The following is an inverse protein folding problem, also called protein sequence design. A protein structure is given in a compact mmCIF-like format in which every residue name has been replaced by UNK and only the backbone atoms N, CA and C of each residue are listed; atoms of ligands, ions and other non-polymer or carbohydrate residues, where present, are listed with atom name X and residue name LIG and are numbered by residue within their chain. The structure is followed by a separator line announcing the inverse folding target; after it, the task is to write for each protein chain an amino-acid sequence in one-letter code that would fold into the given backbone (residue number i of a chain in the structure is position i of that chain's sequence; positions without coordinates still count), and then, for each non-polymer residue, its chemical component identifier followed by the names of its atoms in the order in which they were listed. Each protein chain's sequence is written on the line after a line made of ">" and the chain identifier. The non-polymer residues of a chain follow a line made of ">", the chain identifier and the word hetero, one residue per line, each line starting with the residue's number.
data_IF_357749432084
#
_entry.id   IF_357749432084
#
_cell.length_a   1.000
_cell.length_b   1.000
_cell.length_c   1.000
_cell.angle_alpha   90.00
_cell.angle_beta   90.00
_cell.angle_gamma   90.00
#
_symmetry.space_group_name_H-M   'P 1'
#
loop_
_entity.id
_entity.type
_entity.pdbx_description
1 polymer ?
#
# COMPACT_ATOMS: atom_id res chain seq x y z
N UNK A 1 20.18 -54.43 36.41
CA UNK A 1 20.89 -53.35 35.52
C UNK A 1 19.92 -52.55 34.74
N UNK A 2 18.41 -52.14 35.15
CA UNK A 2 17.49 -51.05 34.28
C UNK A 2 18.19 -49.88 33.81
N UNK A 3 17.90 -49.48 32.63
CA UNK A 3 18.29 -48.64 31.55
C UNK A 3 17.32 -47.43 31.60
N UNK A 4 16.92 -46.65 32.08
CA UNK A 4 15.66 -45.62 31.84
C UNK A 4 15.85 -45.06 30.70
N UNK A 5 15.46 -44.71 29.73
CA UNK A 5 15.72 -44.36 28.59
C UNK A 5 14.51 -42.88 28.89
N UNK A 6 15.08 -41.74 29.22
CA UNK A 6 14.70 -40.61 29.44
C UNK A 6 14.58 -39.95 27.68
N UNK A 7 13.39 -41.00 26.68
CA UNK A 7 12.98 -39.63 25.93
C UNK A 7 12.57 -38.26 26.10
N UNK A 8 13.12 -37.69 25.83
CA UNK A 8 13.53 -36.27 26.07
C UNK A 8 12.36 -35.87 24.46
N UNK A 9 11.25 -35.42 24.85
CA UNK A 9 10.57 -34.34 23.84
C UNK A 9 11.57 -33.14 23.27
N UNK A 10 12.19 -33.63 22.41
CA UNK A 10 12.60 -31.78 21.53
C UNK A 10 11.12 -31.25 21.53
N UNK A 11 10.87 -30.27 22.13
CA UNK A 11 9.74 -29.52 21.21
C UNK A 11 10.19 -28.88 20.51
N UNK A 12 9.69 -29.24 19.06
CA UNK A 12 10.59 -28.58 18.00
C UNK A 12 10.17 -26.74 18.12
N UNK A 13 11.60 -26.62 18.20
CA UNK A 13 11.51 -24.87 18.38
C UNK A 13 10.74 -24.33 16.78
N UNK A 14 9.43 -23.83 17.43
CA UNK A 14 8.51 -23.19 16.77
C UNK A 14 9.27 -22.25 15.47
N UNK A 15 8.97 -22.27 14.58
CA UNK A 15 10.06 -20.85 13.73
C UNK A 15 9.29 -19.44 13.65
N UNK A 16 9.60 -19.05 14.66
CA UNK A 16 8.98 -17.86 15.12
C UNK A 16 9.64 -16.71 14.06
N UNK A 17 10.63 -16.53 13.12
CA UNK A 17 11.07 -16.13 12.39
C UNK A 17 10.12 -15.34 11.35
N UNK A 18 9.73 -13.95 11.28
CA UNK A 18 9.08 -13.58 10.35
C UNK A 18 9.19 -12.86 9.33
N UNK A 19 9.30 -12.72 8.03
CA UNK A 19 9.42 -11.64 7.46
C UNK A 19 8.66 -11.32 6.25
N UNK A 20 8.29 -9.90 6.57
CA UNK A 20 7.04 -9.08 6.34
C UNK A 20 7.38 -8.27 5.03
N UNK A 21 6.66 -8.52 4.17
CA UNK A 21 6.67 -7.83 2.65
C UNK A 21 5.59 -6.54 2.89
N UNK A 22 6.50 -4.85 2.78
CA UNK A 22 5.86 -3.85 3.09
C UNK A 22 6.05 -3.22 1.99
N UNK A 23 6.19 -2.33 1.33
CA UNK A 23 6.11 -0.63 0.93
C UNK A 23 7.85 0.09 0.40
N UNK A 24 7.82 0.92 -0.15
CA UNK A 24 9.30 1.90 -0.10
C UNK A 24 9.00 2.71 1.05
N UNK A 25 9.89 3.18 1.51
CA UNK A 25 10.08 3.89 2.44
C UNK A 25 9.18 5.48 3.05
N UNK A 26 8.78 5.83 2.03
CA UNK A 26 8.01 6.71 2.32
C UNK A 26 6.57 6.65 2.07
N UNK A 27 6.43 5.28 1.96
CA UNK A 27 4.58 4.79 1.86
C UNK A 27 4.13 4.08 2.88
N UNK A 28 2.94 4.20 3.42
CA UNK A 28 2.50 3.56 4.30
C UNK A 28 2.68 1.90 5.14
N UNK A 29 2.93 1.56 4.06
CA UNK A 29 3.24 -0.21 4.34
C UNK A 29 4.38 -0.50 5.14
N UNK A 30 5.37 0.26 4.80
CA UNK A 30 6.79 0.44 5.34
C UNK A 30 6.50 1.18 6.61
N UNK A 31 5.75 2.22 7.26
CA UNK A 31 5.63 2.67 8.36
C UNK A 31 4.55 1.79 9.34
N UNK A 32 3.74 0.82 8.92
CA UNK A 32 2.70 0.01 9.42
C UNK A 32 4.04 -1.30 9.66
N UNK A 33 4.39 -1.61 8.97
CA UNK A 33 4.96 -2.97 9.11
C UNK A 33 6.79 -2.57 10.26
N UNK A 34 7.06 -1.71 10.36
CA UNK A 34 8.30 -1.20 11.10
C UNK A 34 7.42 -1.10 12.47
N UNK A 35 6.62 -0.65 12.73
CA UNK A 35 5.89 -0.46 13.91
C UNK A 35 5.45 -1.51 14.34
N UNK A 36 4.70 -2.59 13.43
CA UNK A 36 4.59 -3.87 13.97
C UNK A 36 5.76 -4.37 14.20
N UNK A 37 7.00 -4.68 13.96
CA UNK A 37 8.31 -5.01 13.94
C UNK A 37 8.59 -5.12 15.53
N UNK A 38 8.86 -3.38 15.44
CA UNK A 38 9.15 -3.01 17.14
C UNK A 38 8.40 -3.65 18.04
N UNK A 39 6.66 -3.40 17.98
CA UNK A 39 5.97 -4.19 18.94
C UNK A 39 6.23 -5.72 19.36
N UNK A 40 6.04 -6.59 17.56
CA UNK A 40 6.04 -7.57 18.15
C UNK A 40 7.76 -8.29 18.74
N UNK A 41 8.36 -7.39 18.92
CA UNK A 41 10.17 -7.47 19.28
C UNK A 41 10.21 -7.29 20.74
N UNK A 42 8.93 -6.67 21.55
CA UNK A 42 8.89 -6.01 22.58
C UNK A 42 8.01 -7.03 23.58
N UNK A 43 7.26 -7.19 22.81
CA UNK A 43 5.88 -7.95 23.16
C UNK A 43 5.65 -9.47 23.20
N UNK A 44 6.59 -10.00 22.27
CA UNK A 44 6.28 -11.56 21.77
C UNK A 44 7.66 -12.26 21.48
N UNK A 45 7.86 -13.52 21.48
CA UNK A 45 8.73 -13.80 21.00
C UNK A 45 8.80 -13.78 19.55
N UNK A 46 8.11 -13.58 18.48
CA UNK A 46 8.25 -13.13 17.25
C UNK A 46 9.65 -12.33 16.41
N UNK A 47 10.45 -12.98 15.94
CA UNK A 47 11.70 -12.46 15.29
C UNK A 47 10.61 -11.72 13.94
N UNK A 48 10.84 -10.68 13.74
CA UNK A 48 10.80 -9.74 12.87
C UNK A 48 11.73 -9.03 11.84
N UNK A 49 11.28 -9.28 10.50
CA UNK A 49 12.32 -8.18 9.70
C UNK A 49 11.69 -8.03 8.33
N UNK A 50 11.87 -6.65 7.71
CA UNK A 50 11.01 -6.09 6.77
C UNK A 50 11.68 -6.42 5.96
N UNK A 51 10.93 -6.53 4.80
CA UNK A 51 11.34 -7.05 3.05
C UNK A 51 10.38 -5.51 2.29
N UNK A 52 11.54 -4.59 2.02
CA UNK A 52 11.25 -3.67 1.67
C UNK A 52 11.05 -3.78 0.10
N UNK A 53 9.10 -3.70 -0.95
CA UNK A 53 9.16 -3.89 -2.10
C UNK A 53 9.00 -2.78 -2.89
N UNK A 54 8.23 -2.72 -4.21
CA UNK A 54 7.73 -2.13 -5.13
C UNK A 54 5.76 -2.17 -4.84
N UNK A 55 5.60 -2.94 -3.72
CA UNK A 55 4.35 -2.90 -3.12
C UNK A 55 3.10 -4.02 -3.62
N UNK A 56 2.07 -3.97 -3.62
CA UNK A 56 0.94 -4.66 -3.88
C UNK A 56 1.26 -6.68 -4.79
N UNK A 57 1.95 -6.28 -5.86
CA UNK A 57 1.93 -7.11 -7.02
C UNK A 57 3.66 -7.85 -5.86
N UNK A 58 3.89 -7.00 -6.05
CA UNK A 58 5.44 -7.41 -5.93
C UNK A 58 5.18 -8.21 -4.51
N UNK A 59 4.76 -7.63 -3.05
CA UNK A 59 4.19 -8.24 -2.30
C UNK A 59 3.81 -10.08 -2.36
N UNK A 60 2.49 -10.25 -3.03
CA UNK A 60 2.24 -11.51 -3.58
C UNK A 60 3.47 -12.71 -4.18
N UNK A 61 3.86 -12.05 -5.08
CA UNK A 61 5.04 -12.82 -5.81
C UNK A 61 6.14 -13.35 -4.57
N UNK A 62 6.56 -12.60 -3.72
CA UNK A 62 7.24 -12.76 -2.26
C UNK A 62 6.64 -13.85 -1.70
N UNK A 63 5.63 -13.59 -1.50
CA UNK A 63 4.68 -14.74 -0.34
C UNK A 63 4.64 -16.03 -1.99
N UNK A 64 4.30 -16.13 -2.45
CA UNK A 64 4.10 -17.13 -3.52
C UNK A 64 5.43 -17.84 -3.70
N UNK A 65 6.65 -17.70 -3.73
CA UNK A 65 8.11 -17.72 -3.75
C UNK A 65 8.84 -17.94 -2.50
N UNK A 66 7.41 -17.63 -1.13
CA UNK A 66 8.50 -18.19 0.31
C UNK A 66 9.06 -17.16 0.56
N UNK A 67 9.57 -15.92 -0.27
CA UNK A 67 10.41 -15.10 0.44
C UNK A 67 10.27 -14.29 1.51
N UNK A 68 8.84 -14.08 1.77
CA UNK A 68 8.39 -13.64 3.19
C UNK A 68 7.25 -14.59 3.49
N UNK A 69 7.05 -14.20 4.73
CA UNK A 69 5.92 -15.17 5.04
C UNK A 69 4.19 -14.29 5.54
N UNK A 70 4.44 -13.09 5.68
CA UNK A 70 3.50 -12.20 5.62
C UNK A 70 3.76 -11.07 4.88
N UNK A 71 3.12 -10.39 4.51
CA UNK A 71 3.02 -9.03 3.46
C UNK A 71 1.50 -7.84 3.84
N UNK A 72 2.05 -6.59 3.14
CA UNK A 72 0.27 -6.07 3.04
C UNK A 72 0.45 -5.61 1.90
N UNK A 73 -0.76 -5.61 1.33
CA UNK A 73 -1.38 -5.73 -0.01
C UNK A 73 -3.06 -5.14 -0.13
N UNK A 74 -2.76 -4.36 -1.17
CA UNK A 74 -4.48 -4.00 -1.50
C UNK A 74 -5.52 -4.81 -1.95
N UNK A 75 -6.29 -4.88 -1.07
CA UNK A 75 -7.39 -6.05 -1.52
C UNK A 75 -7.67 -6.30 -2.86
N UNK A 76 -7.70 -4.98 -3.87
CA UNK A 76 -8.15 -5.39 -5.10
C UNK A 76 -7.34 -6.36 -5.96
N UNK A 77 -6.14 -6.05 -5.87
CA UNK A 77 -4.75 -6.46 -5.78
C UNK A 77 -4.53 -8.11 -5.62
N UNK A 78 -4.99 -8.28 -4.32
CA UNK A 78 -5.55 -9.61 -3.75
C UNK A 78 -6.38 -10.48 -4.43
N UNK A 79 -8.09 -9.84 -4.81
CA UNK A 79 -8.66 -10.12 -5.51
C UNK A 79 -8.38 -10.72 -6.56
N UNK A 80 -7.53 -9.70 -7.56
CA UNK A 80 -6.77 -10.37 -8.52
C UNK A 80 -6.10 -10.87 -8.62
N UNK A 81 -5.30 -11.21 -8.19
CA UNK A 81 -4.57 -12.28 -8.21
C UNK A 81 -4.88 -13.49 -7.74
N UNK A 82 -5.98 -13.47 -7.08
CA UNK A 82 -6.69 -14.87 -6.38
C UNK A 82 -7.12 -15.33 -7.48
N UNK A 83 -7.70 -14.53 -8.34
CA UNK A 83 -8.85 -14.67 -9.47
C UNK A 83 -8.14 -15.29 -10.47
N UNK A 84 -6.29 -15.04 -10.68
CA UNK A 84 -5.83 -14.82 -11.90
C UNK A 84 -6.06 -13.66 -12.91
N UNK A 85 -5.92 -12.66 -12.20
CA UNK A 85 -6.47 -11.83 -13.31
C UNK A 85 -5.53 -10.47 -13.38
N UNK A 86 -5.69 -9.72 -14.36
CA UNK A 86 -4.45 -8.53 -14.56
C UNK A 86 -3.01 -9.24 -14.48
N UNK A 87 -2.43 -8.69 -13.89
CA UNK A 87 -0.75 -9.46 -13.72
C UNK A 87 -0.60 -10.34 -13.11
N UNK A 88 -1.48 -11.17 -12.75
CA UNK A 88 -1.93 -12.49 -12.60
C UNK A 88 -2.51 -13.62 -13.66
N UNK A 89 -2.85 -13.01 -14.82
CA UNK A 89 -3.77 -13.43 -15.78
C UNK A 89 -2.88 -15.23 -15.73
N UNK A 90 -3.75 -15.94 -16.16
CA UNK A 90 -3.49 -17.36 -16.00
C UNK A 90 -2.55 -17.96 -15.24
N UNK A 91 -2.52 -17.43 -14.07
CA UNK A 91 -1.71 -18.00 -13.06
C UNK A 91 -2.65 -17.31 -11.63
N UNK A 92 -3.18 -17.82 -11.10
CA UNK A 92 -4.18 -17.46 -9.62
C UNK A 92 -2.96 -17.82 -8.73
N UNK A 93 -3.01 -16.94 -7.84
CA UNK A 93 -2.46 -17.28 -6.67
C UNK A 93 -3.56 -17.83 -5.66
N UNK A 94 -3.70 -19.26 -5.06
CA UNK A 94 -4.14 -19.39 -4.18
C UNK A 94 -3.56 -19.81 -2.55
N UNK A 95 -2.44 -19.31 -2.39
CA UNK A 95 -2.03 -19.98 -1.21
C UNK A 95 -1.41 -18.59 -0.30
N UNK A 96 -2.48 -17.64 -0.21
CA UNK A 96 -2.65 -16.47 0.58
C UNK A 96 -3.81 -16.66 1.81
N UNK A 97 -3.54 -16.04 2.59
CA UNK A 97 -4.64 -15.98 3.44
C UNK A 97 -4.76 -14.35 4.03
N UNK A 98 -5.83 -14.04 3.93
CA UNK A 98 -6.80 -12.49 4.75
C UNK A 98 -6.33 -12.58 5.94
N UNK A 99 -5.70 -12.41 6.93
CA UNK A 99 -5.27 -11.63 8.18
C UNK A 99 -6.14 -10.94 8.93
N UNK A 100 -5.64 -9.31 8.26
CA UNK A 100 -6.66 -8.42 9.10
C UNK A 100 -6.96 -7.19 7.43
N UNK A 101 -7.71 -6.46 7.39
CA UNK A 101 -7.86 -5.27 7.39
C UNK A 101 -6.92 -4.65 7.94
N UNK A 102 -6.50 -3.53 7.52
CA UNK A 102 -5.45 -2.57 8.49
C UNK A 102 -6.21 -1.06 8.45
N UNK A 103 -6.00 -0.82 7.23
CA UNK A 103 -6.79 1.00 6.82
C UNK A 103 -7.39 1.34 5.61
N UNK A 104 -8.01 2.01 5.38
CA UNK A 104 -8.30 2.63 4.15
C UNK A 104 -7.40 3.23 3.50
N UNK A 105 -6.70 2.94 1.77
CA UNK A 105 -5.69 4.20 1.45
C UNK A 105 -6.62 4.64 0.30
N UNK A 106 -6.19 6.55 0.34
CA UNK A 106 -6.92 6.89 -0.76
C UNK A 106 -5.95 7.30 -1.84
N UNK A 107 -6.95 7.10 -2.94
CA UNK A 107 -5.73 7.31 -4.20
C UNK A 107 -5.56 9.15 -4.13
N UNK A 108 -4.24 9.10 -4.53
CA UNK A 108 -3.76 10.79 -4.52
C UNK A 108 -2.99 11.26 -5.96
N UNK A 109 -3.78 12.24 -6.10
CA UNK A 109 -3.07 12.77 -7.99
C UNK A 109 -2.49 14.29 -7.65
N UNK A 110 -1.20 14.23 -7.21
CA UNK A 110 -0.56 14.72 -6.62
C UNK A 110 0.08 15.58 -7.60
N UNK A 111 0.00 17.04 -7.96
CA UNK A 111 0.36 17.94 -9.29
C UNK A 111 0.78 19.38 -8.88
N UNK A 112 1.98 19.49 -9.59
CA UNK A 112 2.33 20.72 -9.79
C UNK A 112 1.54 21.99 -9.68
N UNK A 113 0.69 22.54 -8.70
CA UNK A 113 0.04 23.63 -8.75
C UNK A 113 -0.11 24.78 -9.63
N UNK A 114 1.37 25.02 -10.14
CA UNK A 114 1.75 26.29 -10.97
C UNK A 114 0.97 25.72 -12.24
N UNK A 115 0.84 24.48 -13.06
CA UNK A 115 -0.09 24.29 -14.08
C UNK A 115 -1.04 24.48 -13.83
N UNK A 116 -1.63 24.64 -13.06
CA UNK A 116 -3.26 25.07 -12.70
C UNK A 116 -4.42 24.18 -13.37
N UNK A 117 -3.93 22.55 -13.51
CA UNK A 117 -4.52 21.42 -13.88
C UNK A 117 -6.32 20.94 -12.87
N UNK A 118 -7.11 21.11 -13.57
CA UNK A 118 -8.72 20.37 -12.81
C UNK A 118 -8.78 19.64 -13.01
N UNK A 119 -8.48 18.60 -13.85
CA UNK A 119 -9.17 17.24 -14.16
C UNK A 119 -8.01 15.90 -14.36
N UNK A 120 -8.09 14.61 -14.71
CA UNK A 120 -7.33 14.31 -14.64
C UNK A 120 -6.99 14.29 -16.30
N UNK A 121 -8.14 14.43 -17.01
CA UNK A 121 -7.40 14.93 -18.72
C UNK A 121 -6.17 15.96 -18.80
N UNK A 122 -6.58 16.50 -17.52
CA UNK A 122 -4.91 17.87 -18.10
C UNK A 122 -3.73 17.07 -18.25
N UNK A 123 -3.63 16.18 -18.15
CA UNK A 123 -2.37 14.88 -17.37
C UNK A 123 -1.78 15.11 -18.78
N UNK A 124 -2.94 15.08 -19.59
CA UNK A 124 -2.33 14.67 -21.18
C UNK A 124 -1.09 15.06 -21.57
N UNK A 125 -0.05 14.55 -22.27
CA UNK A 125 1.58 14.83 -22.35
C UNK A 125 2.08 15.37 -21.47
N UNK A 126 1.59 15.43 -20.31
CA UNK A 126 2.72 15.48 -19.08
C UNK A 126 3.48 14.54 -18.15
N UNK A 127 4.64 14.36 -17.68
CA UNK A 127 5.71 13.79 -17.15
C UNK A 127 4.64 13.63 -16.05
N UNK A 128 4.88 12.21 -15.90
CA UNK A 128 3.89 11.50 -14.71
C UNK A 128 4.03 9.96 -14.22
N UNK A 129 4.34 10.45 -12.52
CA UNK A 129 4.75 8.51 -12.68
C UNK A 129 3.55 8.17 -11.62
N UNK A 130 3.25 6.94 -12.31
CA UNK A 130 2.20 5.75 -12.13
C UNK A 130 2.52 5.08 -11.12
N UNK A 131 3.87 5.40 -10.20
CA UNK A 131 4.01 4.38 -9.04
C UNK A 131 5.02 2.86 -10.11
N UNK A 132 5.57 2.29 -9.17
CA UNK A 132 6.79 1.13 -9.77
C UNK A 132 6.06 -0.01 -10.14
N UNK A 133 6.61 -0.26 -11.14
CA UNK A 133 6.40 -1.90 -11.75
C UNK A 133 5.88 -2.35 -10.47
N UNK A 134 5.09 -3.29 -10.69
CA UNK A 134 4.48 -4.39 -9.70
C UNK A 134 3.78 -3.75 -8.53
N UNK A 135 3.90 -2.45 -8.63
CA UNK A 135 3.05 -1.59 -7.49
C UNK A 135 1.54 -1.77 -7.58
N UNK A 136 0.72 -1.54 -6.79
CA UNK A 136 -0.98 -1.56 -6.60
C UNK A 136 -1.04 -0.26 -7.35
N UNK A 137 -0.04 0.98 -7.03
CA UNK A 137 -0.34 2.11 -7.64
C UNK A 137 -0.27 2.35 -8.97
N UNK A 138 0.31 1.80 -10.02
CA UNK A 138 0.46 1.20 -11.40
C UNK A 138 -1.22 1.13 -11.67
N UNK A 139 -1.55 -0.22 -10.92
CA UNK A 139 -2.88 -0.58 -11.34
C UNK A 139 -3.95 0.15 -11.24
N UNK A 140 -4.15 0.86 -9.99
CA UNK A 140 -4.94 2.20 -10.03
C UNK A 140 -4.88 3.23 -10.44
N UNK A 141 -3.58 3.37 -10.97
CA UNK A 141 -3.29 4.77 -11.98
C UNK A 141 -4.18 4.83 -13.41
N UNK A 142 -3.69 3.39 -13.73
CA UNK A 142 -4.19 2.79 -14.90
C UNK A 142 -5.89 2.74 -14.85
N UNK A 143 -6.37 2.50 -13.74
CA UNK A 143 -7.74 2.31 -13.57
C UNK A 143 -8.34 3.39 -13.76
N UNK A 144 -7.93 4.85 -13.07
CA UNK A 144 -8.33 5.90 -12.92
C UNK A 144 -8.07 6.95 -14.33
N UNK A 145 -7.19 6.57 -14.83
CA UNK A 145 -6.72 7.21 -16.01
C UNK A 145 -8.11 6.83 -17.16
N UNK A 146 -8.32 5.32 -17.29
CA UNK A 146 -9.05 4.68 -18.12
C UNK A 146 -11.03 5.19 -17.33
N UNK A 147 -11.11 5.78 -16.33
CA UNK A 147 -12.33 5.94 -15.98
C UNK A 147 -12.33 7.62 -16.70
N UNK A 148 -11.16 8.28 -17.39
CA UNK A 148 -11.68 9.40 -17.66
C UNK A 148 -10.84 9.15 -19.34
N UNK A 149 -11.10 7.88 -19.97
CA UNK A 149 -11.17 7.71 -21.38
C UNK A 149 -9.20 7.41 -21.62
N UNK A 150 -8.47 7.68 -20.88
CA UNK A 150 -6.99 7.97 -20.91
C UNK A 150 -6.43 6.31 -20.76
N UNK A 151 -4.94 6.13 -21.03
CA UNK A 151 -4.56 5.21 -21.15
C UNK A 151 -3.03 5.84 -20.67
N UNK A 152 -1.67 5.31 -20.36
CA UNK A 152 -0.62 5.44 -19.71
C UNK A 152 0.04 6.22 -21.49
N UNK A 153 -0.11 5.67 -22.24
CA UNK A 153 0.09 6.02 -23.60
C UNK A 153 0.22 7.59 -23.82
N UNK A 154 -0.91 8.38 -23.28
CA UNK A 154 -1.40 9.52 -23.03
C UNK A 154 -0.82 10.27 -22.44
N UNK A 155 0.04 9.95 -22.04
CA UNK A 155 0.95 10.80 -20.50
C UNK A 155 2.83 10.02 -21.12
N UNK A 156 3.75 11.04 -20.61
CA UNK A 156 5.05 11.05 -20.78
C UNK A 156 5.24 10.38 -19.44
N UNK A 157 5.10 8.69 -19.50
CA UNK A 157 4.95 7.80 -18.18
C UNK A 157 6.61 7.77 -17.35
N UNK A 158 6.21 7.68 -16.41
CA UNK A 158 7.60 7.07 -15.51
C UNK A 158 7.16 6.40 -14.30
N UNK A 159 7.73 5.23 -14.05
CA UNK A 159 7.73 4.59 -12.74
C UNK A 159 8.48 4.64 -11.49
N UNK A 160 8.19 5.25 -10.61
CA UNK A 160 9.27 5.67 -9.52
C UNK A 160 8.40 5.24 -8.35
N UNK A 161 9.19 5.35 -7.25
CA UNK A 161 9.00 5.19 -6.02
C UNK A 161 8.10 6.14 -5.49
N UNK A 162 7.60 6.40 -4.26
CA UNK A 162 6.67 7.52 -3.95
C UNK A 162 7.53 8.77 -3.41
N UNK A 163 8.87 8.28 -3.01
CA UNK A 163 9.84 9.27 -2.38
C UNK A 163 11.02 9.85 -3.66
N UNK A 164 11.30 9.19 -4.70
CA UNK A 164 12.07 9.87 -6.05
C UNK A 164 10.94 10.70 -7.03
N UNK A 165 9.28 9.90 -7.14
CA UNK A 165 8.50 11.04 -7.69
C UNK A 165 8.27 12.00 -6.95
N UNK A 166 8.21 12.32 -5.86
CA UNK A 166 8.54 13.78 -4.39
C UNK A 166 9.57 14.50 -5.22
N UNK A 167 10.70 13.70 -4.81
CA UNK A 167 11.97 14.21 -5.59
C UNK A 167 11.78 14.48 -6.95
N UNK A 168 11.42 13.98 -7.83
CA UNK A 168 11.60 14.73 -9.18
C UNK A 168 10.62 15.39 -9.61
N UNK A 169 9.16 16.03 -8.99
CA UNK A 169 8.33 17.10 -8.79
C UNK A 169 9.07 18.33 -7.90
N UNK A 170 9.93 17.86 -7.26
CA UNK A 170 10.71 18.90 -6.43
C UNK A 170 12.21 19.67 -7.44
N UNK A 171 12.07 19.11 -7.78
CA UNK A 171 13.02 19.35 -9.04
C UNK A 171 12.54 19.74 -10.21
N UNK A 172 11.68 19.74 -10.77
CA UNK A 172 10.91 20.18 -11.93
C UNK A 172 11.11 18.86 -12.62
N UNK A 173 11.89 18.07 -12.35
CA UNK A 173 11.65 16.45 -13.42
C UNK A 173 10.29 16.22 -13.89
N UNK A 174 8.59 16.26 -12.82
CA UNK A 174 7.88 15.31 -13.24
C UNK A 174 6.78 16.79 -12.68
N UNK A 175 5.95 16.52 -13.31
CA UNK A 175 4.26 17.39 -13.06
C UNK A 175 3.45 16.54 -12.32
N UNK A 176 3.35 15.54 -12.63
CA UNK A 176 2.25 15.19 -11.25
C UNK A 176 2.88 12.93 -11.07
N UNK A 177 2.47 12.84 -9.81
CA UNK A 177 2.39 11.19 -9.52
C UNK A 177 1.33 10.52 -9.10
N UNK A 178 0.71 9.61 -9.06
CA UNK A 178 -0.52 8.97 -8.19
C UNK A 178 0.20 7.72 -7.23
N UNK A 179 -0.32 8.32 -6.08
CA UNK A 179 -0.11 7.71 -4.44
C UNK A 179 -1.34 6.86 -4.26
N UNK A 180 -1.24 5.45 -3.83
CA UNK A 180 -2.31 5.07 -3.49
C UNK A 180 -1.33 4.68 -1.86
N UNK A 181 -2.23 5.30 -0.90
CA UNK A 181 -1.38 5.15 0.67
C UNK A 181 -2.73 6.06 1.48
N UNK A 182 -2.56 5.34 2.59
CA UNK A 182 -3.31 6.52 4.09
C UNK A 182 -3.19 8.57 3.69
N UNK A 183 -3.95 9.26 4.35
CA UNK A 183 -3.19 10.03 4.19
C UNK A 183 -3.05 10.50 5.30
N UNK A 184 -2.10 11.74 6.21
CA UNK A 184 -0.98 11.90 5.17
C UNK A 184 0.08 10.89 4.74
N UNK A 185 0.50 11.01 3.10
CA UNK A 185 1.20 10.05 3.21
C UNK A 185 2.91 10.85 3.49
N UNK A 186 3.78 10.03 3.79
CA UNK A 186 5.04 10.76 4.09
C UNK A 186 5.99 11.51 2.87
N UNK A 187 5.85 10.90 2.17
CA UNK A 187 6.53 11.68 0.61
C UNK A 187 5.20 12.45 0.57
N UNK A 188 4.30 13.03 0.32
CA UNK A 188 3.69 14.16 0.07
C UNK A 188 3.21 15.36 1.10
N UNK A 189 3.97 14.64 2.18
CA UNK A 189 4.08 15.85 3.70
C UNK A 189 5.15 16.61 3.45
N UNK A 190 6.61 15.68 2.96
CA UNK A 190 7.62 15.92 2.81
C UNK A 190 7.52 16.77 1.61
N UNK A 191 7.34 16.62 0.39
CA UNK A 191 7.13 17.78 -0.29
C UNK A 191 6.36 18.82 -0.26
N UNK A 192 4.96 18.83 0.24
CA UNK A 192 4.38 20.15 0.85
C UNK A 192 5.38 21.04 2.07
N UNK A 193 5.98 20.27 2.45
CA UNK A 193 7.08 21.01 3.54
C UNK A 193 8.10 21.96 3.37
N UNK A 194 8.44 20.96 1.74
CA UNK A 194 9.87 21.65 1.13
C UNK A 194 9.59 23.28 0.33
N UNK A 195 8.14 23.52 0.65
CA UNK A 195 7.31 24.53 0.32
C UNK A 195 7.55 24.74 -1.68
N UNK A 196 7.02 23.69 -2.10
CA UNK A 196 6.85 23.23 -3.63
C UNK A 196 5.57 23.31 -3.50
N UNK A 197 4.91 24.21 -4.33
CA UNK A 197 3.49 24.77 -4.87
C UNK A 197 2.75 23.24 -5.23
N UNK A 198 2.23 22.68 -4.62
CA UNK A 198 1.29 21.37 -4.90
C UNK A 198 -0.21 21.30 -4.46
N UNK A 199 -0.91 20.35 -5.66
CA UNK A 199 -2.70 20.36 -5.78
C UNK A 199 -2.41 18.88 -5.28
N UNK A 200 -3.85 18.37 -5.02
CA UNK A 200 -4.25 16.92 -5.28
C UNK A 200 -5.81 17.25 -5.79
N UNK A 201 -5.63 16.35 -7.48
CA UNK A 201 -6.72 16.23 -8.26
C UNK A 201 -7.67 15.59 -7.28
N UNK A 202 -9.23 16.67 -7.29
CA UNK A 202 -9.90 14.97 -6.67
C UNK A 202 -10.53 14.82 -8.22
N UNK A 203 -11.24 13.41 -7.61
CA UNK A 203 -11.57 12.64 -8.64
C UNK A 203 -13.32 13.35 -9.24
N UNK A 204 -14.12 13.14 -10.27
CA UNK A 204 -15.44 13.37 -10.73
C UNK A 204 -16.49 12.37 -10.11
N UNK A 205 -17.69 12.84 -10.18
CA UNK A 205 -19.00 11.60 -9.91
C UNK A 205 -19.22 10.73 -10.82
N UNK A 206 -18.80 10.80 -12.31
CA UNK A 206 -18.53 9.88 -13.71
C UNK A 206 -18.00 8.90 -13.21
N UNK A 207 -16.53 9.84 -12.87
CA UNK A 207 -15.27 8.62 -12.62
C UNK A 207 -15.28 7.62 -11.75
N UNK A 208 -15.83 8.14 -10.38
CA UNK A 208 -16.30 7.36 -8.75
C UNK A 208 -16.76 6.39 -9.31
N UNK A 209 -18.18 6.63 -10.09
CA UNK A 209 -18.70 5.83 -10.77
C UNK A 209 -18.85 4.72 -11.61
N UNK A 210 -18.05 5.00 -12.43
CA UNK A 210 -17.04 4.00 -13.38
C UNK A 210 -16.48 3.16 -12.57
N UNK A 211 -15.62 3.82 -12.01
CA UNK A 211 -14.28 3.13 -10.70
C UNK A 211 -15.39 1.80 -9.82
N UNK A 212 -16.26 2.01 -8.98
CA UNK A 212 -17.02 1.67 -8.09
C UNK A 212 -18.03 0.39 -9.14
N UNK A 213 -18.19 0.46 -9.75
CA UNK A 213 -19.04 -0.97 -10.77
C UNK A 213 -17.85 -1.18 -12.18
N UNK A 214 -16.91 -1.41 -12.37
CA UNK A 214 -16.18 -1.87 -13.08
C UNK A 214 -15.11 -2.33 -12.35
N UNK A 215 -15.01 -2.03 -11.03
CA UNK A 215 -13.58 -2.46 -9.98
C UNK A 215 -14.14 -3.33 -8.67
N UNK A 216 -14.08 -3.83 -8.40
CA UNK A 216 -14.62 -4.28 -6.67
C UNK A 216 -13.34 -4.14 -5.85
N UNK A 217 -13.63 -3.43 -4.17
CA UNK A 217 -12.75 -2.44 -3.50
C UNK A 217 -12.84 -1.15 -3.02
N UNK A 218 -13.22 -0.94 -4.26
CA UNK A 218 -13.25 1.05 -4.66
C UNK A 218 -14.28 1.23 -3.51
N UNK A 219 -14.29 2.32 -2.53
CA UNK A 219 -14.88 2.94 -1.57
C UNK A 219 -14.37 4.46 -2.31
N UNK A 220 -15.56 5.10 -1.96
CA UNK A 220 -15.46 6.91 -1.88
C UNK A 220 -15.13 7.46 -0.74
N UNK A 221 -13.71 8.44 -0.90
CA UNK A 221 -13.59 8.74 0.53
C UNK A 221 -12.60 10.09 0.26
N UNK A 222 -12.68 10.77 1.16
CA UNK A 222 -12.22 12.22 1.50
C UNK A 222 -10.98 12.87 2.35
N UNK A 223 -10.01 13.43 1.13
CA UNK A 223 -8.98 13.57 2.67
C UNK A 223 -9.22 14.96 2.42
N UNK A 224 -8.90 15.45 3.70
CA UNK A 224 -9.93 16.61 4.45
C UNK A 224 -9.26 17.69 4.18
N UNK A 225 -9.64 19.01 4.12
CA UNK A 225 -8.82 20.07 3.85
C UNK A 225 -7.44 20.45 5.23
N UNK A 226 -6.44 20.68 4.74
CA UNK A 226 -5.68 20.93 5.96
C UNK A 226 -4.68 19.89 6.36
N UNK A 227 -5.06 18.37 5.91
CA UNK A 227 -3.78 16.75 6.11
C UNK A 227 -2.53 17.23 5.18
N UNK A 228 -2.24 18.26 3.83
CA UNK A 228 -1.14 18.82 3.34
C UNK A 228 -1.09 20.26 3.81
N UNK A 229 0.46 20.25 3.92
CA UNK A 229 0.43 22.15 4.05
C UNK A 229 0.13 22.41 2.20
N UNK A 230 -0.65 23.32 2.21
CA UNK A 230 -1.07 24.69 1.28
C UNK A 230 -2.69 23.65 0.67
N UNK A 231 -3.27 22.71 0.93
CA UNK A 231 -3.78 22.00 0.56
C UNK A 231 -5.52 22.51 1.34
N UNK A 232 -6.16 23.45 0.65
CA UNK A 232 -7.50 23.88 1.40
C UNK A 232 -8.37 23.48 1.00
N UNK A 233 -8.59 22.87 0.44
CA UNK A 233 -9.75 22.64 -0.08
C UNK A 233 -10.39 20.18 0.15
N UNK A 234 -11.31 20.49 0.93
CA UNK A 234 -11.93 18.46 0.74
C UNK A 234 -11.23 18.12 -0.67
N UNK A 235 -10.81 16.87 -0.73
CA UNK A 235 -10.24 16.08 -1.88
C UNK A 235 -11.14 14.94 -1.99
N UNK A 236 -12.39 14.81 -2.76
CA UNK A 236 -12.93 13.97 -3.31
C UNK A 236 -12.04 12.68 -4.16
N UNK A 237 -11.95 11.06 -4.03
CA UNK A 237 -11.36 10.39 -4.24
C UNK A 237 -11.94 9.31 -4.36
N UNK A 238 -11.59 7.88 -4.20
CA UNK A 238 -11.65 6.89 -4.02
C UNK A 238 -10.60 6.19 -2.98
N UNK A 239 -10.74 4.80 -2.74
CA UNK A 239 -10.03 4.04 -1.61
C UNK A 239 -9.60 2.36 -1.78
N UNK A 240 -9.35 2.09 -1.65
CA UNK A 240 -9.05 0.60 -1.14
C UNK A 240 -8.54 0.12 0.28
N UNK A 241 -8.49 -1.24 0.73
CA UNK A 241 -7.94 -1.51 1.97
C UNK A 241 -6.73 -2.28 1.66
N UNK A 242 -5.89 -1.61 2.47
CA UNK A 242 -4.72 -2.36 2.69
C UNK A 242 -5.15 -3.77 3.78
N UNK A 243 -4.61 -4.83 3.02
CA UNK A 243 -4.92 -5.99 4.27
C UNK A 243 -3.38 -6.67 4.04
N UNK A 244 -3.77 -6.98 5.62
CA UNK A 244 -2.24 -8.07 5.99
C UNK A 244 -2.57 -9.26 5.61
N UNK A 245 -1.77 -10.11 4.91
CA UNK A 245 -1.89 -11.22 4.56
C UNK A 245 -0.54 -12.30 5.05
N UNK A 246 -1.07 -13.63 4.65
CA UNK A 246 -0.32 -14.73 5.29
C UNK A 246 0.12 -15.59 4.55
N UNK A 247 1.27 -16.17 4.29
CA UNK A 247 1.28 -17.30 3.10
C UNK A 247 0.60 -18.94 4.13
N UNK A 248 0.73 -19.68 3.33
CA UNK A 248 0.16 -20.93 3.88
C UNK A 248 1.13 -21.27 5.30
N UNK A 249 2.12 -21.26 4.83
CA UNK A 249 3.29 -22.11 5.74
C UNK A 249 3.44 -21.19 6.93
N UNK A 250 3.08 -20.16 7.23
CA UNK A 250 3.10 -19.13 8.67
C UNK A 250 2.29 -20.44 9.33
N UNK A 251 2.40 -20.49 11.15
CA UNK A 251 2.30 -21.20 12.23
C UNK A 251 0.88 -20.29 12.28
N UNK A 252 -0.53 -20.55 12.77
CA UNK A 252 -1.58 -20.10 12.93
C UNK A 252 -1.27 -19.77 14.56
N UNK A 253 -0.23 -20.16 15.45
CA UNK A 253 0.26 -19.22 16.59
C UNK A 253 0.37 -17.88 16.10
N UNK A 254 1.29 -18.00 15.78
CA UNK A 254 1.90 -16.97 14.86
C UNK A 254 1.04 -15.54 14.42
N UNK A 255 0.25 -16.32 13.42
CA UNK A 255 -0.91 -15.32 12.85
C UNK A 255 -1.55 -14.65 14.21
N UNK A 256 -1.99 -15.49 15.16
CA UNK A 256 -2.96 -14.87 16.19
C UNK A 256 -2.42 -13.78 17.22
N UNK A 257 -0.95 -14.44 17.85
CA UNK A 257 0.22 -13.24 18.45
C UNK A 257 -0.30 -12.27 17.49
N UNK A 258 0.18 -12.14 16.61
CA UNK A 258 0.28 -11.03 15.41
C UNK A 258 -0.80 -10.14 15.37
N UNK A 259 -1.81 -10.94 15.59
CA UNK A 259 -3.68 -10.19 15.25
C UNK A 259 -3.43 -9.60 16.81
N UNK A 260 -3.44 -10.02 17.73
CA UNK A 260 -3.27 -9.84 18.83
C UNK A 260 -2.80 -8.63 19.37
N UNK A 261 -1.35 -8.17 19.25
CA UNK A 261 -0.32 -7.05 18.77
C UNK A 261 -1.03 -6.28 18.21
N UNK A 262 -1.61 -6.07 17.19
CA UNK A 262 -2.27 -5.27 16.48
C UNK A 262 -3.69 -4.35 16.79
N UNK A 263 -4.41 -5.69 17.72
CA UNK A 263 -5.39 -5.05 18.28
C UNK A 263 -5.60 -4.13 19.59
N UNK A 264 -4.21 -4.78 20.18
CA UNK A 264 -3.76 -3.97 21.80
C UNK A 264 -2.86 -2.79 21.21
N UNK A 265 -2.22 -2.17 20.42
CA UNK A 265 -1.81 -1.12 19.41
C UNK A 265 -2.72 -0.32 18.49
N UNK A 266 -4.00 -0.44 18.14
CA UNK A 266 -4.79 -0.15 17.55
C UNK A 266 -4.64 1.41 17.18
N UNK A 267 -4.93 2.24 18.83
CA UNK A 267 -4.84 3.91 18.56
C UNK A 267 -3.23 3.86 17.74
N UNK A 268 -1.76 3.65 18.09
CA UNK A 268 -0.87 3.62 17.54
C UNK A 268 -0.74 3.32 15.73
N UNK A 269 -1.49 1.99 15.74
CA UNK A 269 -1.65 1.59 14.04
C UNK A 269 -2.49 2.89 13.60
N UNK A 270 -3.62 3.23 14.35
CA UNK A 270 -4.39 4.43 13.58
C UNK A 270 -3.81 5.54 13.33
N UNK A 271 -2.48 6.32 13.94
CA UNK A 271 -2.04 7.26 13.92
C UNK A 271 -0.84 6.96 12.49
N UNK A 272 -0.79 6.00 12.29
CA UNK A 272 0.29 5.76 11.30
C UNK A 272 -0.52 5.96 9.98
N UNK A 273 -1.87 5.56 9.82
CA UNK A 273 -2.68 5.28 9.14
C UNK A 273 -3.72 6.97 8.87
N UNK A 274 -3.16 7.67 9.65
CA UNK A 274 -4.17 8.45 9.86
C UNK A 274 -5.53 8.54 9.82
N UNK A 275 -6.10 7.50 10.37
CA UNK A 275 -7.48 7.53 10.93
C UNK A 275 -7.37 8.03 12.47
N UNK A 276 -7.61 9.09 12.66
CA UNK A 276 -7.94 9.68 14.10
C UNK A 276 -9.40 9.20 14.48
N UNK A 277 -9.86 8.36 15.11
CA UNK A 277 -11.03 8.42 15.46
C UNK A 277 -11.81 9.88 16.21
#
# INVERSE_FOLDING_TARGET
>A
MFALLVSGCAKERENNNIHIGTGGTGGTYFAYGNALKDIAEQESDIDMSIQISAGSAANLRLLENNIVGMAIVQNDTLTDAYNGKGEFEGNPLKITKAVAGLYTESYQIVVNKKLKLNSVEDLSGLRVSVGEEGSGVLKNAKNILRAYGMTVDDIDVRYLSFEDAANALKNGELDAFFVTASAPTKAISYLADSNVPIDILSLDDRAIRFLQNSYSGYSVTTIKKGTYKGINKDITTVGVMAVLVANNNINSSNIETVLNLIKAHQDSFNKISGNTV
#
